data_IF_432649210365
#
_entry.id   IF_432649210365
#
_cell.length_a   1.000
_cell.length_b   1.000
_cell.length_c   1.000
_cell.angle_alpha   90.00
_cell.angle_beta   90.00
_cell.angle_gamma   90.00
#
_symmetry.space_group_name_H-M   'P 1'
#
loop_
_entity.id
_entity.type
_entity.pdbx_description
1 polymer ?
#
# COMPACT_ATOMS: atom_id res chain seq x y z
N UNK A 1 -5.16 3.86 -13.97
CA UNK A 1 -6.18 3.83 -12.69
C UNK A 1 -5.36 3.17 -11.26
N UNK A 2 -6.02 4.22 -10.22
CA UNK A 2 -4.83 4.28 -8.73
C UNK A 2 -6.52 2.84 -8.08
N UNK A 3 -5.66 1.98 -7.09
CA UNK A 3 -6.14 0.96 -6.68
C UNK A 3 -5.98 1.41 -4.96
N UNK A 4 -7.04 1.88 -4.17
CA UNK A 4 -7.18 2.10 -2.81
C UNK A 4 -8.06 0.99 -2.57
N UNK A 5 -7.76 0.48 -0.59
CA UNK A 5 -8.25 -0.62 -0.31
C UNK A 5 -8.73 0.06 1.43
N UNK A 6 -9.87 -0.23 1.44
CA UNK A 6 -10.84 0.23 2.53
C UNK A 6 -11.91 -0.06 3.28
N UNK A 7 -12.39 0.39 4.11
CA UNK A 7 -13.68 -0.13 4.58
C UNK A 7 -14.63 0.75 3.86
N UNK A 8 -16.05 0.66 3.23
CA UNK A 8 -16.89 1.44 2.55
C UNK A 8 -18.33 1.34 3.60
N UNK A 9 -18.02 2.64 4.29
CA UNK A 9 -18.73 3.28 5.24
C UNK A 9 -20.22 4.11 4.75
N UNK A 10 -19.82 3.88 3.09
CA UNK A 10 -21.72 4.73 2.90
C UNK A 10 -21.61 4.33 1.36
N UNK A 11 -22.35 3.80 0.69
CA UNK A 11 -22.69 3.50 -0.83
C UNK A 11 -24.11 3.98 -1.00
N UNK A 12 -23.87 4.55 -1.83
CA UNK A 12 -24.75 5.14 -2.61
C UNK A 12 -24.48 5.46 -4.27
N UNK A 13 -25.84 5.88 -4.89
CA UNK A 13 -25.99 5.94 -6.32
C UNK A 13 -25.07 7.27 -7.38
N UNK A 14 -24.24 8.14 -6.56
CA UNK A 14 -23.78 9.22 -6.69
C UNK A 14 -21.97 9.34 -6.16
N UNK A 15 -21.88 8.55 -5.27
CA UNK A 15 -20.88 8.64 -4.26
C UNK A 15 -20.65 7.16 -2.99
N UNK A 16 -19.45 6.87 -3.00
CA UNK A 16 -18.79 5.86 -2.16
C UNK A 16 -17.90 6.62 -1.62
N UNK A 17 -18.37 6.39 0.08
CA UNK A 17 -17.19 6.58 1.06
C UNK A 17 -16.47 5.68 2.02
N UNK A 18 -15.48 5.91 1.84
CA UNK A 18 -13.91 5.06 2.21
C UNK A 18 -13.73 5.38 3.58
N UNK A 19 -13.17 4.74 4.96
CA UNK A 19 -12.47 4.71 5.57
C UNK A 19 -11.76 3.74 5.65
N UNK A 20 -10.54 3.52 6.89
CA UNK A 20 -9.19 2.88 6.87
C UNK A 20 -8.54 2.75 6.00
N UNK A 21 -8.13 3.80 5.22
CA UNK A 21 -7.88 3.82 3.61
C UNK A 21 -6.42 3.10 3.09
N UNK A 22 -5.72 2.31 2.79
CA UNK A 22 -4.53 2.11 1.85
C UNK A 22 -4.30 1.92 0.35
N UNK A 23 -3.35 2.55 -0.06
CA UNK A 23 -2.84 1.64 -1.06
C UNK A 23 -1.24 1.24 -1.45
N UNK A 24 -0.64 0.78 -2.93
CA UNK A 24 -0.17 0.05 -2.64
C UNK A 24 1.01 1.33 -3.42
N UNK A 25 2.44 0.99 -2.94
CA UNK A 25 3.54 2.38 -3.71
C UNK A 25 4.55 1.06 -4.10
N UNK A 26 5.02 1.40 -5.55
CA UNK A 26 6.29 1.17 -5.92
C UNK A 26 7.80 1.15 -5.27
N UNK A 27 8.43 0.32 -4.34
CA UNK A 27 9.72 0.98 -3.80
C UNK A 27 10.87 0.07 -4.69
N UNK A 28 11.40 1.39 -5.27
CA UNK A 28 12.55 0.29 -5.93
C UNK A 28 13.92 0.38 -4.79
N UNK A 29 14.46 -1.24 -4.57
CA UNK A 29 15.22 -0.79 -3.58
C UNK A 29 16.90 -1.41 -4.71
N UNK A 30 17.82 -1.03 -4.32
CA UNK A 30 18.80 -1.13 -5.07
C UNK A 30 19.29 -2.49 -4.50
N UNK A 31 19.65 -3.28 -4.62
CA UNK A 31 20.14 -5.06 -4.23
C UNK A 31 21.50 -4.59 -4.08
N UNK A 32 21.76 -4.90 -2.69
CA UNK A 32 22.89 -4.61 -2.04
C UNK A 32 23.69 -6.06 -2.43
N UNK A 33 24.49 -6.04 -3.14
CA UNK A 33 25.54 -7.11 -3.55
C UNK A 33 26.43 -7.35 -1.70
N UNK A 34 26.66 -8.42 -1.33
CA UNK A 34 27.22 -8.78 -0.47
C UNK A 34 28.83 -9.05 -1.10
N UNK A 35 29.48 -7.72 -1.04
CA UNK A 35 30.99 -8.20 -1.03
C UNK A 35 31.99 -8.99 -0.16
N UNK A 36 32.00 -10.73 -0.93
CA UNK A 36 32.84 -11.21 -0.62
C UNK A 36 33.61 -11.98 -1.07
N UNK A 37 35.00 -10.69 -1.34
CA UNK A 37 35.94 -11.51 -2.14
C UNK A 37 36.41 -12.71 -3.22
N UNK A 38 36.03 -12.41 -4.66
CA UNK A 38 37.01 -12.48 -5.56
C UNK A 38 36.48 -12.11 -7.09
N UNK A 39 37.18 -10.96 -8.01
CA UNK A 39 37.45 -10.96 -8.88
C UNK A 39 36.80 -11.94 -9.86
N UNK A 40 35.97 -11.69 -10.79
CA UNK A 40 35.44 -11.06 -12.18
C UNK A 40 34.65 -10.77 -12.66
N UNK A 41 34.96 -10.23 -13.87
CA UNK A 41 34.10 -9.17 -14.45
C UNK A 41 33.13 -9.48 -14.79
N UNK A 42 31.58 -9.30 -14.73
CA UNK A 42 30.51 -9.96 -15.23
C UNK A 42 29.76 -8.68 -15.51
N UNK A 43 29.59 -8.03 -16.96
CA UNK A 43 28.57 -7.01 -16.89
C UNK A 43 27.29 -6.35 -15.81
N UNK A 44 27.50 -5.81 -14.99
CA UNK A 44 26.25 -5.05 -13.55
C UNK A 44 25.10 -4.73 -14.64
N UNK A 45 24.34 -5.70 -15.15
CA UNK A 45 22.86 -5.49 -15.05
C UNK A 45 22.23 -5.28 -13.43
N UNK A 46 22.13 -3.67 -13.58
CA UNK A 46 21.44 -3.16 -12.40
C UNK A 46 20.21 -4.12 -12.18
N UNK A 47 19.89 -5.26 -11.36
CA UNK A 47 18.78 -5.67 -11.36
C UNK A 47 18.23 -5.25 -9.94
N UNK A 48 17.06 -4.05 -10.46
CA UNK A 48 16.37 -3.19 -8.99
C UNK A 48 15.10 -4.22 -8.73
N UNK A 49 15.19 -4.48 -7.45
CA UNK A 49 13.94 -5.56 -7.15
C UNK A 49 12.75 -4.05 -7.04
N UNK A 50 11.85 -4.70 -7.80
CA UNK A 50 10.39 -3.90 -7.46
C UNK A 50 9.74 -4.38 -6.08
N UNK A 51 9.71 -3.73 -5.26
CA UNK A 51 8.87 -4.39 -3.32
C UNK A 51 7.59 -3.47 -3.74
N UNK A 52 6.34 -4.34 -3.53
CA UNK A 52 5.38 -3.14 -3.30
C UNK A 52 4.91 -2.97 -1.47
N UNK A 53 5.11 -2.02 -1.53
CA UNK A 53 4.91 -1.42 0.27
C UNK A 53 3.06 -0.70 0.30
N UNK A 54 2.91 -1.00 1.41
CA UNK A 54 1.14 -0.90 1.69
C UNK A 54 1.94 0.73 2.22
N UNK A 55 0.84 1.92 2.20
CA UNK A 55 1.12 2.88 2.83
C UNK A 55 -0.85 3.13 3.01
N UNK A 56 -0.73 3.78 4.18
CA UNK A 56 -1.74 4.16 5.08
C UNK A 56 -2.08 5.94 4.47
N UNK A 57 -3.22 5.63 3.77
CA UNK A 57 -3.78 7.46 3.79
C UNK A 57 -3.46 8.45 5.07
N UNK A 58 -3.39 9.44 4.56
CA UNK A 58 -2.86 10.34 5.53
C UNK A 58 -1.94 11.03 5.78
N UNK A 59 -0.35 10.66 5.71
CA UNK A 59 0.57 11.13 6.07
C UNK A 59 1.25 11.90 4.41
N UNK A 60 0.41 12.06 3.47
CA UNK A 60 1.22 12.68 2.49
C UNK A 60 1.28 14.32 2.84
N UNK A 61 1.39 14.85 1.75
CA UNK A 61 1.94 16.10 1.47
C UNK A 61 0.81 17.21 1.66
N UNK A 62 -0.12 16.78 0.84
CA UNK A 62 -1.25 17.64 0.95
C UNK A 62 -2.43 16.93 1.95
N UNK A 63 -1.75 16.37 3.17
CA UNK A 63 -2.44 16.23 4.68
C UNK A 63 -3.91 15.90 4.15
N UNK A 64 -4.11 14.86 3.95
CA UNK A 64 -5.89 14.49 3.71
C UNK A 64 -6.08 13.67 4.95
N UNK A 65 -7.30 13.52 5.09
CA UNK A 65 -7.78 12.85 6.47
C UNK A 65 -8.23 11.59 5.88
N UNK A 66 -8.13 10.51 7.01
CA UNK A 66 -8.41 9.09 6.68
C UNK A 66 -10.10 9.35 6.09
N UNK A 67 -10.23 9.83 5.17
CA UNK A 67 -11.82 9.87 4.64
C UNK A 67 -12.06 10.14 2.97
N UNK A 68 -12.12 9.19 2.53
CA UNK A 68 -12.48 9.33 0.76
C UNK A 68 -13.64 9.58 0.32
N UNK A 69 -14.51 10.45 -0.21
CA UNK A 69 -15.64 10.83 -1.05
C UNK A 69 -15.42 10.58 -2.55
N UNK A 70 -15.75 9.23 -3.24
CA UNK A 70 -15.29 8.71 -4.90
C UNK A 70 -16.73 9.13 -5.20
N UNK A 71 -16.23 9.55 -6.40
CA UNK A 71 -17.71 9.66 -7.38
C UNK A 71 -18.20 8.07 -7.87
N UNK A 72 -19.26 7.69 -7.80
CA UNK A 72 -19.74 6.65 -7.87
C UNK A 72 -19.38 5.99 -9.94
N UNK A 73 -19.26 7.29 -10.04
CA UNK A 73 -19.33 7.25 -12.24
C UNK A 73 -18.33 6.94 -12.68
N UNK A 74 -16.89 6.82 -11.63
CA UNK A 74 -16.08 6.56 -11.94
C UNK A 74 -15.16 5.64 -11.22
N UNK A 75 -16.15 4.57 -10.69
CA UNK A 75 -15.74 3.25 -10.39
C UNK A 75 -15.97 2.34 -11.80
N UNK A 76 -14.58 1.47 -11.52
CA UNK A 76 -15.04 0.77 -12.50
C UNK A 76 -15.66 -0.78 -11.88
N UNK A 77 -14.86 -1.08 -11.23
CA UNK A 77 -15.38 -2.27 -10.25
C UNK A 77 -14.65 -2.12 -8.73
N UNK A 78 -15.74 -3.07 -7.69
CA UNK A 78 -15.36 -3.02 -6.38
C UNK A 78 -15.09 -4.27 -6.24
N UNK A 79 -14.19 -4.96 -5.10
CA UNK A 79 -14.18 -6.46 -4.70
C UNK A 79 -14.05 -6.21 -3.28
N UNK A 80 -14.60 -7.47 -2.92
CA UNK A 80 -14.23 -7.86 -1.42
C UNK A 80 -13.08 -8.72 -0.84
N UNK A 81 -12.09 -8.41 -0.60
CA UNK A 81 -11.55 -8.78 0.47
C UNK A 81 -11.43 -10.18 0.82
N UNK A 82 -10.64 -11.23 0.89
CA UNK A 82 -11.20 -12.59 1.05
C UNK A 82 -9.97 -12.26 3.05
N UNK A 83 -10.78 -12.67 3.74
CA UNK A 83 -9.82 -12.55 5.52
C UNK A 83 -8.17 -13.24 4.89
N UNK A 84 -8.15 -14.18 4.31
CA UNK A 84 -6.97 -14.79 4.19
C UNK A 84 -5.88 -13.87 3.00
N UNK A 85 -6.57 -12.80 2.30
CA UNK A 85 -5.41 -12.22 1.47
C UNK A 85 -4.40 -11.27 2.30
N UNK A 86 -3.23 -11.46 1.50
CA UNK A 86 -1.94 -10.73 1.53
C UNK A 86 -2.22 -9.03 2.09
N UNK A 87 -3.51 -8.64 1.21
CA UNK A 87 -3.46 -7.35 1.64
C UNK A 87 -3.85 -6.87 2.71
N UNK A 88 -4.63 -8.01 3.37
CA UNK A 88 -5.60 -8.27 5.02
C UNK A 88 -4.37 -8.27 5.34
N UNK A 89 -3.73 -9.16 5.46
CA UNK A 89 -2.39 -9.30 6.45
C UNK A 89 -1.36 -8.82 6.60
N UNK A 90 -0.74 -7.55 5.35
CA UNK A 90 -0.20 -6.66 5.53
C UNK A 90 -1.10 -5.27 6.23
N UNK A 91 -2.61 -4.80 6.10
CA UNK A 91 -3.26 -3.99 6.75
C UNK A 91 -3.04 -4.27 8.28
N UNK A 92 -3.48 -5.75 8.53
CA UNK A 92 -2.92 -6.12 9.98
C UNK A 92 -2.00 -6.00 10.60
N UNK A 93 -0.76 -5.98 10.04
CA UNK A 93 0.30 -6.26 10.47
C UNK A 93 0.57 -4.71 10.57
N UNK A 94 0.40 -3.51 9.97
CA UNK A 94 0.67 -2.26 9.97
C UNK A 94 -0.29 -1.45 11.39
N UNK A 95 -1.44 -1.94 11.41
CA UNK A 95 -2.12 -1.46 12.58
C UNK A 95 -1.63 -2.41 14.03
N UNK A 96 -1.26 -3.36 14.14
CA UNK A 96 -0.23 -3.84 15.19
C UNK A 96 0.90 -3.31 15.35
N UNK A 97 1.51 -2.90 14.19
CA UNK A 97 2.65 -2.32 15.08
C UNK A 97 2.48 -0.91 15.36
N UNK A 98 1.63 0.21 14.47
CA UNK A 98 1.05 1.65 15.18
C UNK A 98 0.07 1.41 16.16
N UNK A 99 -0.03 0.73 17.00
CA UNK A 99 -0.93 0.31 18.30
C UNK A 99 -0.06 -0.63 19.34
N UNK A 100 1.40 -0.49 18.92
CA UNK A 100 2.77 -1.13 20.08
C UNK A 100 3.36 0.27 20.01
N UNK A 101 3.55 0.77 18.73
CA UNK A 101 4.08 2.48 19.31
C UNK A 101 3.50 3.14 19.74
N UNK A 102 2.43 3.47 19.64
CA UNK A 102 1.28 4.14 20.45
C UNK A 102 1.19 3.84 21.95
N UNK A 103 1.63 3.00 22.59
CA UNK A 103 1.15 2.54 23.99
C UNK A 103 3.05 2.58 24.74
N UNK A 104 4.32 2.87 23.71
CA UNK A 104 5.24 3.34 24.68
C UNK A 104 5.44 4.97 24.49
#
# INVERSE_FOLDING_TARGET
GQVYFGKVVSEGSKEVVLKDIYYLQVVQRPLQTTETGNTQVAQDQQQTQQELSLVKLGNELHGPVDEMTINAAHILFTEKLKSDSKVIDAISRYVAEQNAAATK
#
